data_IF_329060848917
#
_entry.id   IF_329060848917
#
_cell.length_a   1.000
_cell.length_b   1.000
_cell.length_c   1.000
_cell.angle_alpha   90.00
_cell.angle_beta   90.00
_cell.angle_gamma   90.00
#
_symmetry.space_group_name_H-M   'P 1'
#
loop_
_entity.id
_entity.type
_entity.pdbx_description
1 polymer ?
#
# COMPACT_ATOMS: atom_id res chain seq x y z
N UNK A 1 -48.10 13.04 -6.72
CA UNK A 1 -47.39 13.30 -5.97
C UNK A 1 -46.10 12.91 -6.60
N UNK A 2 -45.21 13.34 -7.46
CA UNK A 2 -44.34 13.56 -7.75
C UNK A 2 -43.12 13.32 -6.90
N UNK A 3 -42.44 12.25 -7.05
CA UNK A 3 -40.77 11.57 -5.88
C UNK A 3 -39.91 12.30 -6.49
N UNK A 4 -39.41 13.41 -5.63
CA UNK A 4 -38.00 13.84 -6.32
C UNK A 4 -36.53 12.95 -6.16
N UNK A 5 -35.99 12.22 -6.83
CA UNK A 5 -35.44 11.08 -6.89
C UNK A 5 -34.02 11.58 -6.83
N UNK A 6 -33.50 11.72 -6.10
CA UNK A 6 -32.23 12.47 -5.68
C UNK A 6 -31.21 11.30 -6.23
N UNK A 7 -30.46 11.62 -6.69
CA UNK A 7 -28.81 10.87 -7.95
C UNK A 7 -27.93 10.27 -6.65
N UNK A 8 -28.37 8.42 -6.65
CA UNK A 8 -28.29 7.27 -5.78
C UNK A 8 -26.13 7.25 -6.29
N UNK A 9 -26.04 8.16 -5.15
CA UNK A 9 -24.05 7.25 -5.80
C UNK A 9 -23.74 6.00 -4.99
N UNK A 10 -23.59 5.01 -6.06
CA UNK A 10 -23.48 3.71 -5.97
C UNK A 10 -22.04 3.95 -5.58
N UNK A 11 -21.33 3.84 -4.54
CA UNK A 11 -20.04 3.73 -3.90
C UNK A 11 -19.88 2.29 -4.32
N UNK A 12 -19.42 1.60 -5.72
CA UNK A 12 -19.52 0.10 -5.95
C UNK A 12 -17.79 -0.16 -5.48
N UNK A 13 -16.61 0.89 -5.35
CA UNK A 13 -15.18 0.69 -4.61
C UNK A 13 -15.27 1.57 -3.61
N UNK A 14 -15.59 1.41 -2.61
CA UNK A 14 -14.88 2.55 -1.61
C UNK A 14 -13.64 2.19 -1.06
N UNK A 15 -12.96 3.42 -0.33
CA UNK A 15 -11.30 3.83 -0.39
C UNK A 15 -10.86 2.46 -0.26
N UNK A 16 -10.05 1.73 -1.18
CA UNK A 16 -9.32 0.48 -0.44
C UNK A 16 -8.17 0.42 0.52
N UNK A 17 -9.07 0.00 1.69
CA UNK A 17 -8.09 -0.02 2.44
C UNK A 17 -7.22 -1.25 2.86
N UNK A 18 -5.63 -0.19 2.89
CA UNK A 18 -4.53 -0.93 2.89
C UNK A 18 -4.25 -1.22 4.45
N UNK A 19 -4.10 -2.26 4.82
CA UNK A 19 -3.49 -2.60 6.17
C UNK A 19 -1.97 -2.23 6.10
N UNK A 20 -1.68 -1.48 7.25
CA UNK A 20 -0.30 -1.43 7.66
C UNK A 20 0.09 -2.57 8.08
N UNK A 21 1.68 -2.56 7.74
CA UNK A 21 2.38 -3.86 8.08
C UNK A 21 3.24 -3.26 9.40
N UNK A 22 2.99 -4.13 10.42
CA UNK A 22 3.64 -3.74 11.86
C UNK A 22 5.08 -4.68 11.99
N UNK A 23 5.27 -5.88 10.96
CA UNK A 23 5.64 -6.80 11.21
C UNK A 23 6.02 -7.51 10.27
N UNK A 24 7.31 -8.46 10.32
CA UNK A 24 7.60 -9.46 8.63
C UNK A 24 6.44 -10.26 8.58
N UNK A 25 5.70 -10.78 9.57
CA UNK A 25 4.66 -11.68 9.38
C UNK A 25 3.58 -11.54 8.49
N UNK A 26 3.31 -10.66 7.92
CA UNK A 26 2.55 -10.07 6.95
C UNK A 26 3.36 -9.53 5.48
N UNK A 27 4.65 -10.29 5.16
CA UNK A 27 5.28 -10.00 4.30
C UNK A 27 6.08 -10.87 3.76
N UNK A 28 5.92 -11.62 2.41
CA UNK A 28 6.98 -12.14 1.74
C UNK A 28 7.68 -11.29 0.65
N UNK A 29 8.46 -12.45 0.44
CA UNK A 29 9.41 -11.94 -0.95
C UNK A 29 8.78 -12.26 -2.21
N UNK A 30 9.13 -10.90 -3.31
CA UNK A 30 8.12 -10.81 -4.23
C UNK A 30 6.89 -10.69 -4.37
N UNK A 31 6.45 -9.87 -2.94
CA UNK A 31 5.04 -9.36 -2.78
C UNK A 31 5.26 -7.85 -3.31
N UNK A 32 4.06 -7.70 -4.09
CA UNK A 32 3.66 -6.06 -4.13
C UNK A 32 3.04 -5.49 -2.77
N UNK A 33 3.98 -3.81 -2.89
CA UNK A 33 3.54 -3.58 -1.37
C UNK A 33 3.52 -2.16 -1.78
N UNK A 34 2.77 -1.47 -1.31
CA UNK A 34 2.03 -0.04 -1.15
C UNK A 34 3.03 1.00 -0.34
N UNK A 35 3.57 1.84 -0.82
CA UNK A 35 4.42 3.01 0.06
C UNK A 35 3.45 4.19 0.79
N UNK A 36 3.44 4.08 1.94
CA UNK A 36 2.55 5.00 2.28
C UNK A 36 2.89 5.69 3.74
N UNK A 37 4.31 6.28 3.33
CA UNK A 37 5.13 6.96 4.27
C UNK A 37 4.87 8.29 3.50
N UNK A 38 5.26 9.83 3.98
CA UNK A 38 5.48 11.14 3.37
C UNK A 38 6.89 11.23 3.86
N UNK A 39 7.85 10.62 3.49
CA UNK A 39 9.21 10.91 4.44
C UNK A 39 9.64 11.92 3.40
N UNK A 40 10.67 12.86 3.43
CA UNK A 40 11.06 13.98 2.97
C UNK A 40 12.60 13.21 2.27
N UNK A 41 12.56 13.23 0.38
CA UNK A 41 13.78 12.60 -0.01
C UNK A 41 13.84 10.92 0.00
N UNK A 42 12.18 10.76 0.43
CA UNK A 42 11.83 9.28 0.65
C UNK A 42 11.64 9.34 -0.97
N UNK A 43 10.49 7.79 -1.23
CA UNK A 43 9.56 7.41 -2.17
C UNK A 43 8.07 8.45 -2.29
N UNK A 44 7.56 8.75 -3.59
CA UNK A 44 5.97 9.14 -3.12
C UNK A 44 5.21 8.15 -3.07
N UNK A 45 4.54 8.66 -1.97
CA UNK A 45 3.31 8.46 -1.09
C UNK A 45 2.29 7.41 -2.25
N UNK A 46 1.96 6.49 -2.06
CA UNK A 46 1.63 5.47 -3.11
C UNK A 46 2.10 4.95 -3.98
N UNK A 47 3.69 5.26 -4.12
CA UNK A 47 4.50 4.28 -4.77
C UNK A 47 4.06 2.69 -4.75
N UNK A 48 4.01 1.64 -5.84
CA UNK A 48 4.10 0.37 -5.80
C UNK A 48 5.29 0.11 -5.88
N UNK A 49 5.80 -1.23 -4.97
CA UNK A 49 7.11 -1.77 -4.96
C UNK A 49 6.92 -3.36 -4.68
N UNK A 50 7.84 -3.56 -5.38
CA UNK A 50 8.19 -5.77 -4.73
C UNK A 50 9.04 -5.54 -4.21
N UNK A 51 8.75 -6.53 -2.46
CA UNK A 51 9.98 -6.79 -1.27
C UNK A 51 11.00 -7.73 -2.69
N UNK A 52 11.98 -7.44 -2.26
CA UNK A 52 13.43 -8.07 -2.50
C UNK A 52 13.87 -8.60 -1.56
N UNK A 53 13.80 -8.15 -0.34
CA UNK A 53 14.56 -8.64 0.87
C UNK A 53 13.82 -7.99 2.52
N UNK A 54 13.58 -9.32 3.35
CA UNK A 54 13.12 -8.86 4.35
C UNK A 54 13.89 -8.96 5.75
N UNK A 55 14.19 -7.79 6.70
CA UNK A 55 14.66 -7.99 7.58
C UNK A 55 13.46 -8.26 9.08
N UNK A 56 14.25 -7.91 10.21
CA UNK A 56 13.33 -8.12 11.12
C UNK A 56 12.31 -6.82 11.63
N UNK A 57 12.84 -5.91 11.31
CA UNK A 57 12.33 -4.31 11.47
C UNK A 57 11.96 -3.63 10.10
N UNK A 58 12.19 -3.70 8.89
CA UNK A 58 12.72 -3.18 7.80
C UNK A 58 12.32 -4.46 6.42
N UNK A 59 12.30 -3.49 4.99
CA UNK A 59 11.96 -4.58 4.10
C UNK A 59 12.86 -3.71 3.06
N UNK A 60 13.54 -4.57 2.43
CA UNK A 60 13.84 -3.59 0.73
C UNK A 60 13.32 -4.03 -0.30
N UNK A 61 12.93 -2.89 -0.92
CA UNK A 61 11.27 -2.82 -1.68
C UNK A 61 12.04 -2.04 -2.91
N UNK A 62 11.85 -2.88 -4.16
CA UNK A 62 12.62 -2.24 -5.52
C UNK A 62 11.34 -1.74 -6.17
N UNK A 63 11.57 -0.08 -6.23
CA UNK A 63 10.40 0.53 -6.81
C UNK A 63 10.62 0.92 -8.13
N UNK A 64 11.07 0.21 -8.95
CA UNK A 64 11.69 0.34 -10.35
C UNK A 64 12.28 1.25 -10.28
N UNK A 65 12.27 2.37 -11.34
CA UNK A 65 12.72 3.67 -11.40
C UNK A 65 12.94 4.61 -10.69
N UNK A 66 12.62 4.57 -9.65
CA UNK A 66 12.42 5.45 -8.46
C UNK A 66 14.24 4.72 -7.72
N UNK A 67 14.00 3.23 -8.00
CA UNK A 67 15.48 2.86 -7.39
C UNK A 67 14.85 1.79 -6.21
N UNK A 68 16.02 0.87 -5.10
CA UNK A 68 15.32 0.40 -4.23
C UNK A 68 15.82 0.97 -2.82
N UNK A 69 14.74 0.56 -1.72
CA UNK A 69 14.14 1.13 -0.80
C UNK A 69 14.31 0.67 0.55
N UNK A 70 14.81 0.77 1.60
CA UNK A 70 15.10 0.25 2.73
C UNK A 70 14.03 0.83 3.68
N UNK A 71 12.63 0.42 3.65
CA UNK A 71 11.29 0.73 4.08
C UNK A 71 10.96 -0.19 5.49
N UNK A 72 10.85 0.80 6.85
CA UNK A 72 10.56 0.32 8.12
C UNK A 72 8.48 -0.29 7.33
N UNK A 73 8.56 -1.33 7.99
CA UNK A 73 7.31 -1.88 7.95
C UNK A 73 6.02 -1.04 8.20
N UNK A 74 5.89 -0.09 8.96
CA UNK A 74 5.01 0.85 9.22
C UNK A 74 4.63 1.69 8.21
N UNK A 75 5.40 2.05 7.33
CA UNK A 75 5.96 2.74 5.69
C UNK A 75 5.19 1.79 4.13
N UNK A 76 4.45 0.63 5.12
CA UNK A 76 4.06 -0.31 3.74
C UNK A 76 2.76 -0.68 4.04
N UNK A 77 1.83 -0.92 2.86
CA UNK A 77 0.94 -1.34 3.06
C UNK A 77 0.84 -2.41 2.39
N UNK A 78 -0.32 -3.29 2.79
CA UNK A 78 -0.73 -4.38 1.84
C UNK A 78 -2.00 -4.46 1.32
N UNK A 79 -2.16 -4.75 -0.15
CA UNK A 79 -3.59 -4.27 -0.70
C UNK A 79 -4.41 -5.73 -0.11
N UNK A 80 -5.29 -5.56 0.61
CA UNK A 80 -6.17 -6.54 0.71
C UNK A 80 -7.33 -6.96 -0.33
N UNK A 81 -6.48 -7.40 -1.46
CA UNK A 81 -7.58 -7.81 -2.28
C UNK A 81 -7.93 -9.61 -1.71
N UNK A 82 -8.65 -9.32 -1.49
CA UNK A 82 -9.76 -10.46 -1.06
C UNK A 82 -9.77 -11.53 -2.21
N UNK A 83 -8.65 -12.73 -2.09
CA UNK A 83 -8.92 -14.07 -2.79
C UNK A 83 -10.18 -14.55 -3.44
#
# INVERSE_FOLDING_TARGET
METNKQLEFKLSNGPKSHEIILNSSKVDLGQKVLYLGNVSGGPTRGTKGIVERIYAKKAVVDMGLIGKWSVPYYFLGVGSSVA
#
